data_IF_680146463223
#
_entry.id   IF_680146463223
#
_cell.length_a   1.000
_cell.length_b   1.000
_cell.length_c   1.000
_cell.angle_alpha   90.00
_cell.angle_beta   90.00
_cell.angle_gamma   90.00
#
_symmetry.space_group_name_H-M   'P 1'
#
loop_
_entity.id
_entity.type
_entity.pdbx_description
1 polymer ?
#
# COMPACT_ATOMS: atom_id res chain seq x y z
N UNK A 1 -7.04 -32.67 -42.75
CA UNK A 1 -7.37 -32.44 -41.14
C UNK A 1 -6.59 -31.96 -40.58
N UNK A 2 -6.84 -30.68 -39.65
CA UNK A 2 -6.06 -29.83 -39.01
C UNK A 2 -6.87 -29.56 -37.67
N UNK A 3 -6.76 -30.11 -36.35
CA UNK A 3 -7.58 -29.56 -35.21
C UNK A 3 -7.82 -27.89 -34.73
N UNK A 4 -8.92 -27.48 -34.37
CA UNK A 4 -9.13 -26.17 -34.31
C UNK A 4 -8.38 -25.91 -33.40
N UNK A 5 -8.13 -24.52 -33.51
CA UNK A 5 -7.97 -23.88 -31.78
C UNK A 5 -9.53 -23.46 -31.37
N UNK A 6 -9.14 -23.42 -29.98
CA UNK A 6 -10.08 -23.44 -28.99
C UNK A 6 -9.71 -22.55 -28.00
N UNK A 7 -10.38 -21.20 -27.79
CA UNK A 7 -9.74 -20.33 -27.15
C UNK A 7 -9.81 -20.75 -25.41
N UNK A 8 -8.96 -20.42 -24.74
CA UNK A 8 -8.81 -20.45 -23.55
C UNK A 8 -9.23 -19.24 -23.12
N UNK A 9 -10.51 -18.84 -22.52
CA UNK A 9 -10.81 -17.48 -22.30
C UNK A 9 -10.54 -17.31 -20.89
N UNK A 10 -9.16 -16.12 -20.75
CA UNK A 10 -8.79 -15.58 -19.12
C UNK A 10 -10.08 -15.67 -18.61
N UNK A 11 -9.90 -16.28 -17.81
CA UNK A 11 -10.73 -16.28 -16.47
C UNK A 11 -10.47 -15.31 -15.60
N UNK A 12 -11.23 -13.71 -15.45
CA UNK A 12 -10.47 -12.61 -14.58
C UNK A 12 -10.82 -13.61 -13.25
N UNK A 13 -9.54 -13.78 -12.36
CA UNK A 13 -9.67 -14.20 -11.13
C UNK A 13 -10.60 -15.02 -10.34
N UNK A 14 -10.97 -16.14 -10.29
CA UNK A 14 -12.07 -16.46 -9.15
C UNK A 14 -11.72 -15.66 -7.81
N UNK A 15 -12.25 -14.94 -7.62
CA UNK A 15 -13.07 -14.44 -6.37
C UNK A 15 -13.21 -15.64 -5.06
N UNK A 16 -12.14 -15.92 -4.33
CA UNK A 16 -12.55 -16.25 -3.48
C UNK A 16 -13.00 -15.71 -2.55
N UNK A 17 -14.17 -15.68 -2.18
CA UNK A 17 -15.70 -15.21 -1.56
C UNK A 17 -15.62 -15.96 -0.12
N UNK A 18 -15.14 -15.02 0.70
CA UNK A 18 -15.58 -15.27 2.18
C UNK A 18 -16.53 -14.17 2.21
N UNK A 19 -17.93 -14.69 2.40
CA UNK A 19 -18.99 -14.15 3.35
C UNK A 19 -18.64 -13.33 4.54
N UNK A 20 -18.76 -12.10 4.68
CA UNK A 20 -20.48 -12.26 4.81
C UNK A 20 -20.45 -10.32 4.91
N UNK A 21 -20.90 -9.42 3.95
CA UNK A 21 -21.24 -7.93 4.75
C UNK A 21 -21.00 -6.94 4.15
N UNK A 22 -20.78 -6.53 2.61
CA UNK A 22 -21.09 -5.35 2.44
C UNK A 22 -19.59 -4.03 2.00
N UNK A 23 -19.11 -4.09 1.49
CA UNK A 23 -18.07 -3.08 1.09
C UNK A 23 -18.05 -2.85 0.00
N UNK A 24 -18.55 -2.32 -1.01
CA UNK A 24 -18.02 -1.86 -2.21
C UNK A 24 -17.02 -0.68 -2.58
N UNK A 25 -15.96 -1.23 -2.77
CA UNK A 25 -14.71 -0.78 -2.49
C UNK A 25 -13.98 -0.31 -4.69
N UNK A 26 -14.78 0.51 -5.07
CA UNK A 26 -14.40 0.75 -6.13
C UNK A 26 -12.87 1.92 -5.79
N UNK A 27 -11.84 0.65 -5.69
CA UNK A 27 -10.51 1.44 -5.94
C UNK A 27 -9.39 0.67 -5.24
N UNK A 28 -8.12 0.31 -5.76
CA UNK A 28 -7.22 -0.87 -5.13
C UNK A 28 -6.26 0.43 -4.32
N UNK A 29 -6.99 1.03 -3.45
CA UNK A 29 -6.32 1.52 -2.06
C UNK A 29 -6.18 0.32 -0.79
N UNK A 30 -5.37 -0.24 -0.68
CA UNK A 30 -4.90 -1.39 0.50
C UNK A 30 -4.97 -0.49 1.65
N UNK A 31 -6.37 -0.26 2.10
CA UNK A 31 -6.13 -0.49 3.69
C UNK A 31 -7.13 -1.44 4.25
N UNK A 32 -6.18 -1.37 5.13
CA UNK A 32 -6.78 -2.55 6.18
C UNK A 32 -7.42 -1.88 7.62
N UNK A 33 -8.58 -2.53 7.66
CA UNK A 33 -9.11 -1.51 8.80
C UNK A 33 -8.75 -2.94 10.40
N UNK A 34 -8.07 -2.48 10.77
CA UNK A 34 -7.75 -3.31 12.50
C UNK A 34 -8.69 -1.78 13.52
N UNK A 35 -9.47 -2.07 13.71
CA UNK A 35 -10.36 -1.30 14.95
C UNK A 35 -10.01 0.10 14.71
N UNK A 36 -10.95 0.81 14.48
CA UNK A 36 -10.60 2.48 14.04
C UNK A 36 -9.66 3.17 13.65
N UNK A 37 -8.53 2.38 13.61
CA UNK A 37 -7.20 2.77 12.68
C UNK A 37 -6.66 2.47 11.22
N UNK A 38 -7.06 3.43 10.55
CA UNK A 38 -6.99 3.16 8.99
C UNK A 38 -5.36 3.41 8.70
N UNK A 39 -4.66 1.86 8.33
CA UNK A 39 -3.55 2.13 7.30
C UNK A 39 -3.32 2.23 6.07
N UNK A 40 -2.89 3.31 6.08
CA UNK A 40 -2.77 3.91 4.78
C UNK A 40 -1.34 4.39 4.11
N UNK A 41 -0.84 3.97 3.09
CA UNK A 41 0.21 4.66 2.15
C UNK A 41 0.11 6.02 1.82
N UNK A 42 -0.81 6.58 2.24
CA UNK A 42 -1.18 8.19 1.89
C UNK A 42 -0.51 8.94 3.26
N UNK A 43 -0.20 8.15 4.21
CA UNK A 43 0.41 9.18 5.54
C UNK A 43 1.84 8.99 5.37
N UNK A 44 2.20 8.04 4.21
CA UNK A 44 4.04 8.09 3.61
C UNK A 44 4.47 9.50 2.91
N UNK A 45 3.04 9.24 1.69
CA UNK A 45 2.71 10.51 0.89
C UNK A 45 3.18 11.37 1.29
N UNK A 46 2.22 11.44 2.33
CA UNK A 46 2.17 12.79 3.05
C UNK A 46 3.40 13.15 3.82
N UNK A 47 4.02 12.10 4.27
CA UNK A 47 5.03 12.53 4.83
C UNK A 47 6.42 13.25 3.93
N UNK A 48 6.20 12.61 2.99
CA UNK A 48 7.22 13.26 1.82
C UNK A 48 6.86 14.53 0.85
N UNK A 49 5.64 14.98 1.06
CA UNK A 49 5.43 16.25 0.47
C UNK A 49 5.26 16.92 1.75
N UNK A 50 5.12 16.98 3.09
CA UNK A 50 5.00 17.66 4.32
C UNK A 50 6.44 17.85 4.45
N UNK A 51 7.54 17.46 4.35
CA UNK A 51 8.61 17.38 4.86
C UNK A 51 10.14 17.14 3.63
N UNK A 52 11.40 17.52 4.17
CA UNK A 52 12.62 17.69 3.11
C UNK A 52 13.05 16.11 3.54
N UNK A 53 13.33 15.28 2.19
CA UNK A 53 13.98 14.47 2.34
C UNK A 53 15.24 14.01 2.92
N UNK A 54 16.22 15.03 3.92
CA UNK A 54 16.36 14.70 4.58
C UNK A 54 16.43 14.10 6.52
N UNK A 55 14.53 14.36 5.99
CA UNK A 55 14.64 14.11 7.34
C UNK A 55 13.27 12.80 7.99
N UNK A 56 13.23 12.40 6.48
CA UNK A 56 12.70 10.88 6.86
C UNK A 56 13.06 9.68 5.59
N UNK A 57 14.14 10.58 4.83
CA UNK A 57 14.70 9.44 3.42
C UNK A 57 14.29 8.46 2.61
N UNK A 58 13.29 9.20 2.33
CA UNK A 58 11.79 8.16 1.46
C UNK A 58 12.13 9.19 0.34
N UNK A 59 11.60 8.65 -0.43
CA UNK A 59 11.26 9.29 -2.00
C UNK A 59 9.82 8.49 -2.33
N UNK A 60 9.15 9.13 -3.54
CA UNK A 60 8.18 8.42 -4.34
C UNK A 60 8.28 7.17 -4.22
N UNK A 61 9.26 6.84 -5.30
CA UNK A 61 9.53 5.75 -5.89
C UNK A 61 10.06 4.33 -4.53
N UNK A 62 10.20 4.76 -3.37
CA UNK A 62 10.45 3.82 -2.45
C UNK A 62 8.63 3.31 -1.94
N UNK A 63 8.00 4.21 -2.01
CA UNK A 63 6.59 4.21 -1.85
C UNK A 63 5.26 3.17 -2.66
N UNK A 64 5.57 3.94 -4.08
CA UNK A 64 4.62 3.67 -4.95
C UNK A 64 4.91 2.18 -5.55
N UNK A 65 3.67 1.12 -5.53
CA UNK A 65 3.61 -0.04 -5.92
C UNK A 65 3.90 -0.57 -7.82
N UNK A 66 3.86 0.50 -8.28
CA UNK A 66 4.58 0.84 -9.82
C UNK A 66 5.71 0.67 -9.70
N UNK A 67 6.40 1.46 -8.92
CA UNK A 67 8.00 1.75 -8.92
C UNK A 67 8.35 0.08 -8.30
N UNK A 68 9.16 -0.65 -8.57
CA UNK A 68 9.36 -1.66 -7.72
C UNK A 68 9.90 -1.99 -7.02
N UNK A 69 9.29 -2.05 -5.48
CA UNK A 69 9.61 -2.35 -4.33
C UNK A 69 10.58 -2.66 -3.91
N UNK A 70 11.90 -2.89 -3.60
CA UNK A 70 12.85 -3.44 -3.54
C UNK A 70 12.94 -3.57 -1.84
N UNK A 71 13.63 -4.95 -1.39
CA UNK A 71 14.08 -4.76 -0.13
C UNK A 71 14.64 -3.45 0.57
N UNK A 72 15.33 -2.76 0.02
CA UNK A 72 16.05 -1.39 0.33
C UNK A 72 14.86 -0.64 0.73
N UNK A 73 13.48 -0.28 0.04
CA UNK A 73 12.68 0.47 0.03
C UNK A 73 12.20 0.19 1.08
N UNK A 74 11.71 -1.31 1.61
CA UNK A 74 10.74 -1.85 2.81
C UNK A 74 11.61 -1.24 4.37
N UNK A 75 13.59 -1.15 3.90
CA UNK A 75 14.19 -1.02 5.19
C UNK A 75 14.06 0.59 5.23
N UNK A 76 13.92 1.11 4.23
CA UNK A 76 13.81 2.60 4.48
C UNK A 76 12.08 3.36 5.21
N UNK A 77 11.57 2.46 4.55
CA UNK A 77 9.73 3.01 4.99
C UNK A 77 9.73 2.29 6.73
N UNK A 78 10.79 1.82 7.09
CA UNK A 78 10.54 1.45 8.41
C UNK A 78 11.72 1.95 9.22
N UNK A 79 12.22 2.45 8.67
CA UNK A 79 13.72 3.34 9.28
C UNK A 79 12.86 4.09 10.34
N UNK A 80 13.63 4.67 11.45
CA UNK A 80 13.69 5.48 12.69
C UNK A 80 13.00 6.94 11.89
N UNK A 81 13.78 7.32 11.29
CA UNK A 81 13.17 8.65 10.22
C UNK A 81 12.48 8.75 10.04
N UNK A 82 11.89 7.91 9.45
CA UNK A 82 10.38 7.74 8.31
C UNK A 82 9.17 7.63 9.56
N UNK A 83 9.33 6.72 10.36
CA UNK A 83 8.68 6.80 11.77
C UNK A 83 8.51 7.63 12.60
N UNK A 84 9.74 8.32 12.94
CA UNK A 84 9.22 9.36 13.61
C UNK A 84 9.29 10.64 12.77
N UNK A 85 8.95 10.83 11.45
CA UNK A 85 8.42 11.65 11.20
C UNK A 85 6.86 11.60 11.00
N UNK A 86 6.15 10.08 11.01
CA UNK A 86 4.80 9.91 10.89
C UNK A 86 4.40 10.21 12.09
N UNK A 87 5.35 10.75 13.18
CA UNK A 87 4.21 11.29 14.48
C UNK A 87 3.77 12.57 14.48
N UNK A 88 4.43 13.47 13.40
CA UNK A 88 3.61 14.96 13.00
C UNK A 88 2.49 14.86 12.41
N UNK A 89 2.14 13.47 11.68
CA UNK A 89 1.02 13.66 10.95
C UNK A 89 -0.07 13.37 11.59
N UNK A 90 -1.60 13.47 11.38
CA UNK A 90 -3.06 13.28 11.97
C UNK A 90 -2.93 11.71 11.61
N UNK A 91 -3.64 10.80 12.26
CA UNK A 91 -4.12 9.59 12.09
C UNK A 91 -3.18 7.96 11.16
N UNK A 92 -1.90 9.40 11.42
CA UNK A 92 -0.83 7.93 10.80
C UNK A 92 -0.49 6.51 12.32
N UNK A 93 -0.75 7.18 13.34
CA UNK A 93 -0.31 6.04 14.52
C UNK A 93 -0.42 4.67 13.90
N UNK A 94 -1.64 4.55 13.66
CA UNK A 94 -2.15 3.28 12.95
C UNK A 94 -0.87 2.46 12.51
N UNK A 95 -0.76 3.32 11.15
CA UNK A 95 0.79 3.30 10.33
C UNK A 95 1.91 3.02 10.71
N UNK A 96 2.20 3.78 11.99
CA UNK A 96 3.18 3.90 12.34
C UNK A 96 3.11 2.69 13.54
N UNK A 97 2.68 2.13 13.77
CA UNK A 97 2.47 0.90 14.85
C UNK A 97 2.74 -0.59 13.99
N UNK A 98 2.17 -0.06 12.55
CA UNK A 98 2.13 -1.43 11.77
C UNK A 98 3.56 -2.23 10.89
N UNK A 99 4.24 -0.34 10.79
CA UNK A 99 5.88 -1.01 10.23
C UNK A 99 6.97 -0.57 11.46
#
# INVERSE_FOLDING_TARGET
MRPFMGFFADMPNQQIYLRDDAFRVDTPKATMLSDDALISIDHLVQLIESSSKPNHNLVKSDILPKDRQNYSSCEKISDEAALDGLVSLANSRATRLYL
#
